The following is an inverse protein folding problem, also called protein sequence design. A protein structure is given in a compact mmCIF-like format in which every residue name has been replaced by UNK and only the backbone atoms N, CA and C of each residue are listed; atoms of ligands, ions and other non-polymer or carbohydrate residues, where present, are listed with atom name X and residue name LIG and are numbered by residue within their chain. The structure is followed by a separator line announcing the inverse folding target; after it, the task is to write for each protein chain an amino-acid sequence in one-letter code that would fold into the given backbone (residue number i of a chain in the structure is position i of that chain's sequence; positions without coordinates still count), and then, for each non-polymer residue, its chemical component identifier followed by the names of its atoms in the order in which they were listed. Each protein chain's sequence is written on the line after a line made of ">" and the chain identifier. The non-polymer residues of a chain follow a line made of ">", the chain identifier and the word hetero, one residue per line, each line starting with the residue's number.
data_IF_180866948842
#
_entry.id   IF_180866948842
#
_cell.length_a   1.000
_cell.length_b   1.000
_cell.length_c   1.000
_cell.angle_alpha   90.00
_cell.angle_beta   90.00
_cell.angle_gamma   90.00
#
_symmetry.space_group_name_H-M   'P 1'
#
loop_
_entity.id
_entity.type
_entity.pdbx_description
1 polymer ?
#
# COMPACT_ATOMS: atom_id res chain seq x y z
N UNK A 1 -42.14 33.21 3.57
CA UNK A 1 -42.76 33.30 2.23
C UNK A 1 -41.95 31.69 1.77
N UNK A 2 -42.44 30.65 1.35
CA UNK A 2 -41.42 29.44 0.89
C UNK A 2 -41.67 29.62 -0.33
N UNK A 3 -40.20 29.70 -1.60
CA UNK A 3 -40.93 29.61 -2.74
C UNK A 3 -40.86 28.21 -3.45
N UNK A 4 -42.28 28.86 -4.26
CA UNK A 4 -43.01 26.75 -4.11
C UNK A 4 -42.14 26.22 -4.91
N UNK A 5 -42.49 25.23 -5.17
CA UNK A 5 -42.23 23.51 -5.82
C UNK A 5 -42.29 23.88 -6.98
N UNK A 6 -43.39 24.50 -7.44
CA UNK A 6 -43.91 24.67 -8.88
C UNK A 6 -42.83 25.48 -10.23
N UNK A 7 -41.82 26.21 -9.41
CA UNK A 7 -41.37 27.41 -9.88
C UNK A 7 -40.17 26.20 -11.01
N UNK A 8 -39.90 24.94 -10.50
CA UNK A 8 -38.93 23.83 -10.82
C UNK A 8 -39.43 23.04 -12.43
N UNK A 9 -40.75 22.80 -12.19
CA UNK A 9 -41.17 22.89 -13.60
C UNK A 9 -40.91 23.22 -14.91
N UNK A 10 -41.25 24.63 -14.90
CA UNK A 10 -41.14 25.48 -16.23
C UNK A 10 -39.96 25.75 -16.75
N UNK A 11 -38.90 25.04 -15.78
CA UNK A 11 -37.66 25.43 -16.33
C UNK A 11 -37.43 24.43 -17.58
N UNK A 12 -36.59 24.70 -18.57
CA UNK A 12 -35.84 23.88 -19.59
C UNK A 12 -34.94 22.87 -18.96
N UNK A 13 -34.97 21.72 -19.97
CA UNK A 13 -33.95 20.61 -19.67
C UNK A 13 -32.14 21.48 -19.39
N UNK A 14 -32.09 22.11 -20.12
CA UNK A 14 -30.98 22.47 -20.08
C UNK A 14 -30.77 23.54 -18.33
N UNK A 15 -32.10 24.10 -18.06
CA UNK A 15 -31.62 24.71 -16.58
C UNK A 15 -31.55 24.11 -15.68
N UNK A 16 -32.87 22.97 -15.67
CA UNK A 16 -32.67 22.11 -14.80
C UNK A 16 -31.50 21.39 -14.84
N UNK A 17 -30.24 21.25 -15.48
CA UNK A 17 -29.02 20.39 -15.56
C UNK A 17 -27.84 21.65 -14.92
N UNK A 18 -28.35 22.86 -15.33
CA UNK A 18 -27.50 23.86 -14.66
C UNK A 18 -27.63 23.98 -13.35
N UNK A 19 -29.19 23.53 -12.72
CA UNK A 19 -29.12 23.31 -11.47
C UNK A 19 -28.74 21.73 -10.58
N UNK A 20 -28.77 20.80 -11.53
CA UNK A 20 -28.38 19.81 -10.55
C UNK A 20 -26.67 19.47 -10.81
N UNK A 21 -26.35 19.97 -11.87
CA UNK A 21 -24.64 20.16 -11.84
C UNK A 21 -24.25 20.27 -10.56
N UNK A 22 -24.18 21.55 -9.63
CA UNK A 22 -23.99 21.89 -8.42
C UNK A 22 -23.94 21.08 -7.52
N UNK A 23 -25.06 20.53 -7.53
CA UNK A 23 -25.79 19.37 -6.51
C UNK A 23 -25.02 18.09 -6.75
N UNK A 24 -24.68 17.69 -7.39
CA UNK A 24 -23.76 16.30 -7.87
C UNK A 24 -22.60 16.74 -7.13
N UNK A 25 -22.17 17.91 -8.07
CA UNK A 25 -20.92 17.88 -7.62
C UNK A 25 -20.50 18.32 -6.35
N UNK A 26 -21.44 18.93 -5.79
CA UNK A 26 -21.22 19.59 -3.58
C UNK A 26 -21.04 17.48 -3.35
N UNK A 27 -21.80 16.61 -3.70
CA UNK A 27 -22.09 15.64 -3.22
C UNK A 27 -20.92 14.45 -3.20
N UNK A 28 -20.44 14.80 -4.44
CA UNK A 28 -19.05 14.02 -5.04
C UNK A 28 -17.69 14.79 -4.06
N UNK A 29 -17.95 15.83 -3.95
CA UNK A 29 -16.66 16.71 -3.32
C UNK A 29 -17.17 16.07 -1.33
N UNK A 30 -18.29 15.76 -1.44
CA UNK A 30 -18.31 15.57 0.56
C UNK A 30 -18.01 13.91 0.28
N UNK A 31 -18.46 13.31 -0.63
CA UNK A 31 -17.99 11.82 -0.67
C UNK A 31 -16.54 11.81 -0.40
N UNK A 32 -15.74 12.66 -1.13
CA UNK A 32 -14.26 12.77 -1.48
C UNK A 32 -13.72 12.86 0.00
N UNK A 33 -14.27 14.33 0.33
CA UNK A 33 -13.20 14.30 1.54
C UNK A 33 -14.12 13.56 3.18
N UNK A 34 -15.09 12.98 3.08
CA UNK A 34 -15.67 11.63 3.96
C UNK A 34 -14.50 10.72 3.74
N UNK A 35 -14.30 10.15 2.52
CA UNK A 35 -13.07 9.44 2.48
C UNK A 35 -11.69 9.20 2.71
N UNK A 36 -10.97 10.94 2.76
CA UNK A 36 -9.86 11.94 2.71
C UNK A 36 -10.25 11.92 5.24
N UNK A 37 -11.09 11.68 5.69
CA UNK A 37 -11.12 11.61 7.10
C UNK A 37 -11.39 10.58 7.43
N UNK A 38 -11.94 9.28 6.42
CA UNK A 38 -11.95 8.21 7.04
C UNK A 38 -10.18 7.68 6.87
N UNK A 39 -9.49 7.52 5.48
CA UNK A 39 -8.08 7.23 5.49
C UNK A 39 -7.12 7.83 6.96
N UNK A 40 -7.49 9.25 7.21
CA UNK A 40 -7.25 9.35 8.53
C UNK A 40 -7.34 8.77 10.00
N UNK A 41 -8.21 8.19 10.40
CA UNK A 41 -8.50 7.53 11.06
C UNK A 41 -8.21 6.08 10.93
N UNK A 42 -7.94 5.39 10.03
CA UNK A 42 -7.72 4.19 9.78
C UNK A 42 -6.43 4.38 9.57
N UNK A 43 -5.66 5.07 9.72
CA UNK A 43 -3.66 5.19 9.65
C UNK A 43 -3.33 6.16 10.74
N UNK A 44 -4.29 6.41 11.70
CA UNK A 44 -3.57 7.24 13.32
C UNK A 44 -2.70 6.90 14.01
N UNK A 45 -2.63 5.36 13.65
CA UNK A 45 -1.26 5.01 14.44
C UNK A 45 -0.13 5.73 13.64
N UNK A 46 -0.12 5.07 12.14
CA UNK A 46 0.91 5.12 11.27
C UNK A 46 1.16 7.25 11.61
N UNK A 47 0.25 7.78 11.69
CA UNK A 47 0.18 9.16 11.47
C UNK A 47 1.28 9.51 12.46
N UNK A 48 0.71 9.30 14.17
CA UNK A 48 1.72 9.51 15.49
C UNK A 48 3.30 9.30 15.58
N UNK A 49 2.91 7.85 14.83
CA UNK A 49 4.47 7.36 14.41
C UNK A 49 5.31 7.94 13.84
N UNK A 50 5.41 8.73 12.70
CA UNK A 50 5.82 9.46 11.82
C UNK A 50 5.37 11.23 12.25
N UNK A 51 4.59 11.74 12.73
CA UNK A 51 4.43 13.03 12.74
C UNK A 51 3.27 13.15 13.96
N UNK A 52 3.83 13.13 15.24
CA UNK A 52 3.11 12.71 16.77
C UNK A 52 2.14 14.35 17.24
N UNK A 53 2.55 15.23 16.25
CA UNK A 53 2.42 16.85 16.82
C UNK A 53 1.92 18.17 15.53
N UNK A 54 2.13 17.36 14.31
CA UNK A 54 1.75 18.63 12.93
C UNK A 54 0.20 18.42 12.77
N UNK A 55 -0.15 19.14 12.24
CA UNK A 55 -1.47 19.23 11.55
C UNK A 55 -1.24 18.52 10.07
N UNK A 56 -1.90 17.10 10.29
CA UNK A 56 -1.96 16.73 8.26
C UNK A 56 -3.15 17.78 7.87
N UNK A 57 -2.23 17.63 6.31
CA UNK A 57 -2.87 18.10 5.20
C UNK A 57 -3.24 17.42 4.64
N UNK A 58 -4.21 17.31 3.70
CA UNK A 58 -5.10 16.57 2.69
C UNK A 58 -3.38 15.95 2.10
N UNK A 59 -2.63 16.57 1.49
CA UNK A 59 -1.40 16.01 0.63
C UNK A 59 -0.79 15.20 1.95
N UNK A 60 -0.55 15.05 3.06
CA UNK A 60 0.16 14.17 3.93
C UNK A 60 -1.01 13.05 4.31
N UNK A 61 -2.01 13.18 4.29
CA UNK A 61 -2.84 11.84 4.64
C UNK A 61 -2.48 11.19 2.79
N UNK A 62 -2.78 11.33 2.40
CA UNK A 62 -2.83 10.68 1.03
C UNK A 62 -1.20 10.36 0.81
N UNK A 63 -0.28 10.88 1.33
CA UNK A 63 1.09 10.82 1.07
C UNK A 63 1.68 9.34 2.12
N UNK A 64 0.85 9.66 3.19
CA UNK A 64 1.11 8.18 3.98
C UNK A 64 0.52 7.02 3.77
N UNK A 65 -1.11 7.32 2.71
CA UNK A 65 -1.57 6.43 2.63
C UNK A 65 -1.06 5.58 1.51
N UNK A 66 -0.51 6.13 0.47
CA UNK A 66 -0.09 5.42 -1.03
C UNK A 66 1.53 4.63 -0.06
N UNK A 67 2.37 5.77 0.48
CA UNK A 67 3.33 5.10 1.36
C UNK A 67 3.14 3.53 1.90
N UNK A 68 2.00 3.80 2.81
CA UNK A 68 1.67 2.49 3.78
C UNK A 68 1.06 1.32 2.86
N UNK A 69 0.35 1.53 1.49
CA UNK A 69 0.01 0.62 0.51
C UNK A 69 0.62 0.20 -0.13
N UNK A 70 1.61 0.99 -0.41
CA UNK A 70 2.78 0.44 -1.43
C UNK A 70 3.92 -0.47 -0.24
N UNK A 71 3.87 -0.02 1.24
CA UNK A 71 4.12 -1.21 2.00
C UNK A 71 3.85 -2.35 2.16
N UNK A 72 2.56 -2.45 2.02
CA UNK A 72 1.53 -3.71 2.58
C UNK A 72 1.29 -4.59 0.96
N UNK A 73 1.52 -3.74 0.29
CA UNK A 73 1.75 -4.54 -1.07
C UNK A 73 2.74 -5.15 -1.20
N UNK A 74 3.50 -5.62 -0.56
CA UNK A 74 4.50 -6.59 -1.04
C UNK A 74 3.86 -7.49 -2.00
N UNK A 75 4.69 -7.77 -3.24
CA UNK A 75 3.80 -9.18 -3.83
C UNK A 75 3.57 -10.17 -2.92
N UNK A 76 2.56 -10.85 -3.10
CA UNK A 76 1.93 -11.98 -2.46
C UNK A 76 2.92 -13.25 -2.08
N UNK A 77 3.56 -12.35 -0.33
CA UNK A 77 4.90 -13.56 -0.23
C UNK A 77 4.75 -14.77 -1.11
N UNK A 78 5.81 -14.69 -1.78
CA UNK A 78 6.21 -16.20 -2.25
C UNK A 78 5.99 -17.25 -1.37
N UNK A 79 5.35 -18.66 -1.81
CA UNK A 79 5.64 -19.55 -0.85
C UNK A 79 6.90 -20.35 -0.44
N UNK A 80 7.85 -19.54 -1.44
CA UNK A 80 9.38 -19.71 -0.92
C UNK A 80 9.87 -18.70 -0.18
N UNK A 81 9.66 -17.50 -0.01
CA UNK A 81 9.63 -16.13 1.00
C UNK A 81 8.93 -16.96 2.19
N UNK A 82 7.90 -16.87 2.14
CA UNK A 82 7.13 -17.58 4.00
C UNK A 82 7.73 -18.93 4.09
N UNK A 83 8.06 -19.75 3.57
CA UNK A 83 9.68 -21.09 4.04
C UNK A 83 10.35 -20.31 4.52
N UNK A 84 11.28 -19.21 3.39
CA UNK A 84 12.23 -18.89 3.81
C UNK A 84 12.51 -17.70 5.36
N UNK A 85 11.69 -17.10 6.08
CA UNK A 85 11.42 -16.57 6.82
C UNK A 85 10.86 -17.93 8.06
N UNK A 86 10.15 -18.11 8.00
CA UNK A 86 9.53 -19.53 8.86
C UNK A 86 10.80 -20.53 9.54
N UNK A 87 12.00 -20.40 8.87
CA UNK A 87 13.19 -21.49 8.15
C UNK A 87 13.93 -20.60 8.87
N UNK A 88 14.22 -19.29 8.82
CA UNK A 88 15.25 -18.07 9.64
C UNK A 88 14.62 -18.41 10.97
N UNK A 89 13.44 -18.29 11.08
CA UNK A 89 12.89 -18.12 12.53
C UNK A 89 13.25 -19.06 13.35
N UNK A 90 12.48 -20.32 13.05
CA UNK A 90 12.76 -21.33 13.88
C UNK A 90 14.62 -21.79 14.41
N UNK A 91 15.21 -21.13 13.03
CA UNK A 91 17.13 -20.93 13.44
C UNK A 91 17.56 -20.53 14.68
N UNK A 92 16.29 -19.43 14.41
CA UNK A 92 17.12 -18.34 15.50
C UNK A 92 16.48 -19.04 16.68
N UNK A 93 15.11 -19.36 16.82
CA UNK A 93 14.64 -20.32 18.15
C UNK A 93 15.60 -21.27 18.54
N UNK A 94 15.95 -21.84 17.65
CA UNK A 94 16.92 -22.71 18.14
C UNK A 94 18.39 -22.86 18.50
N UNK A 95 18.73 -21.22 18.30
CA UNK A 95 19.99 -20.71 18.27
C UNK A 95 19.49 -20.13 19.88
N UNK A 96 18.81 -19.42 20.28
CA UNK A 96 18.17 -19.19 21.55
C UNK A 96 18.26 -19.76 22.99
N UNK A 97 17.08 -21.02 22.13
CA UNK A 97 17.48 -22.61 23.13
C UNK A 97 18.78 -22.82 23.45
N UNK A 98 19.54 -23.22 22.50
CA UNK A 98 20.92 -23.50 23.06
C UNK A 98 21.66 -22.42 23.65
N UNK A 99 21.80 -21.32 23.53
CA UNK A 99 22.42 -20.52 24.41
C UNK A 99 21.82 -20.21 25.85
N UNK A 100 20.59 -20.17 25.82
CA UNK A 100 20.05 -20.54 27.47
C UNK A 100 20.17 -21.73 27.97
N UNK A 101 20.25 -23.00 27.40
CA UNK A 101 20.56 -24.33 28.12
C UNK A 101 22.60 -24.23 28.46
N UNK A 102 22.92 -23.51 27.71
CA UNK A 102 24.65 -23.49 27.96
C UNK A 102 25.45 -24.85 27.12
N UNK A 103 24.48 -25.08 25.89
CA UNK A 103 24.90 -25.84 24.89
C UNK A 103 26.46 -25.56 24.09
N UNK A 104 27.11 -26.70 24.08
CA UNK A 104 28.54 -26.78 23.80
C UNK A 104 28.65 -25.64 21.86
N UNK A 105 29.47 -24.73 22.03
CA UNK A 105 29.70 -23.93 20.93
C UNK A 105 30.08 -25.23 19.56
N UNK A 106 30.15 -26.34 19.84
CA UNK A 106 30.45 -27.21 18.49
C UNK A 106 29.14 -27.75 18.15
N UNK A 107 28.14 -27.73 19.09
CA UNK A 107 26.66 -28.27 18.74
C UNK A 107 25.97 -26.86 18.14
N UNK A 108 26.22 -26.02 18.63
CA UNK A 108 25.73 -24.77 17.42
C UNK A 108 26.27 -24.34 16.43
N UNK A 109 27.55 -24.98 15.69
CA UNK A 109 28.50 -24.66 15.36
C UNK A 109 27.69 -25.73 14.29
N UNK A 110 27.96 -27.02 14.17
CA UNK A 110 27.02 -28.20 13.86
C UNK A 110 25.75 -27.54 13.28
N UNK A 111 24.82 -27.03 14.09
CA UNK A 111 23.72 -26.86 13.49
C UNK A 111 23.73 -25.87 12.51
N UNK A 112 24.08 -24.71 12.60
CA UNK A 112 24.46 -23.64 11.43
C UNK A 112 24.78 -24.07 10.36
N UNK A 113 26.03 -24.69 10.46
CA UNK A 113 26.39 -25.39 8.96
C UNK A 113 25.33 -26.53 8.27
N UNK A 114 24.45 -27.33 9.25
CA UNK A 114 23.60 -27.89 8.74
C UNK A 114 22.75 -27.04 7.82
N UNK A 115 21.89 -26.03 8.23
CA UNK A 115 20.91 -24.83 8.22
C UNK A 115 21.82 -24.22 6.60
N UNK A 116 23.23 -23.78 7.03
CA UNK A 116 23.34 -23.06 5.71
C UNK A 116 23.19 -24.07 4.45
N UNK A 117 23.72 -24.93 4.30
CA UNK A 117 23.70 -26.13 3.93
C UNK A 117 22.25 -26.72 2.74
N UNK A 118 21.16 -26.84 3.71
CA UNK A 118 19.78 -26.49 3.52
C UNK A 118 19.36 -25.44 2.37
N UNK A 119 19.63 -24.24 2.75
CA UNK A 119 19.25 -23.48 2.01
C UNK A 119 19.82 -23.13 0.44
N UNK A 120 21.08 -23.73 0.52
CA UNK A 120 21.72 -24.00 -1.21
C UNK A 120 21.48 -24.92 -1.89
N UNK A 121 20.39 -25.47 -1.71
CA UNK A 121 19.76 -26.10 -3.24
C UNK A 121 17.99 -25.61 -2.80
N UNK A 122 17.66 -25.05 -3.98
CA UNK A 122 17.54 -25.82 -5.10
C UNK A 122 18.34 -24.81 -6.36
N UNK A 123 18.80 -25.41 -7.14
CA UNK A 123 19.06 -25.35 -8.65
C UNK A 123 18.16 -25.88 -9.58
N UNK A 124 17.16 -25.65 -10.28
CA UNK A 124 16.89 -26.26 -11.36
C UNK A 124 17.33 -24.84 -11.97
N UNK A 125 17.45 -24.42 -13.79
CA UNK A 125 18.03 -23.38 -14.18
C UNK A 125 16.68 -22.93 -15.03
N UNK A 126 16.33 -21.92 -14.66
CA UNK A 126 15.16 -21.16 -15.89
C UNK A 126 15.48 -19.70 -15.34
N UNK A 127 15.83 -18.76 -15.71
CA UNK A 127 14.65 -17.48 -16.52
C UNK A 127 15.63 -16.31 -15.86
N UNK A 128 15.62 -15.12 -16.48
CA UNK A 128 16.78 -14.14 -15.67
C UNK A 128 16.72 -12.82 -15.24
N UNK A 129 17.33 -12.49 -14.62
CA UNK A 129 17.63 -11.33 -13.22
C UNK A 129 16.76 -10.31 -14.53
N UNK A 130 16.12 -9.25 -13.52
CA UNK A 130 15.94 -8.08 -13.82
C UNK A 130 16.83 -7.06 -13.14
N UNK A 131 17.27 -5.95 -13.82
CA UNK A 131 17.96 -5.48 -12.64
C UNK A 131 17.40 -4.50 -11.69
N UNK A 132 17.82 -4.54 -10.10
CA UNK A 132 17.83 -3.27 -9.28
C UNK A 132 17.52 -1.91 -9.78
N UNK A 133 16.44 -1.30 -9.48
CA UNK A 133 15.94 0.70 -9.57
C UNK A 133 16.37 1.39 -8.60
N UNK A 134 17.45 1.78 -8.67
CA UNK A 134 17.78 3.27 -8.22
C UNK A 134 17.12 4.26 -8.57
N UNK A 135 16.94 5.11 -8.12
CA UNK A 135 15.68 6.40 -9.13
C UNK A 135 16.50 6.79 -9.78
N UNK A 136 15.68 6.90 -11.03
CA UNK A 136 16.54 8.21 -12.18
C UNK A 136 15.17 8.82 -12.62
N UNK A 137 15.29 9.99 -12.88
CA UNK A 137 14.12 11.03 -13.27
C UNK A 137 13.29 10.49 -15.09
N UNK A 138 12.38 10.53 -15.17
CA UNK A 138 11.90 10.38 -16.70
C UNK A 138 12.06 11.29 -17.89
N UNK A 139 12.53 11.17 -18.72
CA UNK A 139 12.92 11.54 -19.87
C UNK A 139 11.15 11.08 -20.52
N UNK A 140 10.65 11.76 -21.23
CA UNK A 140 9.75 11.48 -22.57
C UNK A 140 9.91 10.03 -23.00
N UNK A 141 8.27 9.39 -23.12
CA UNK A 141 8.09 9.41 -24.37
C UNK A 141 6.82 8.10 -24.31
N UNK A 142 6.05 8.13 -25.43
CA UNK A 142 4.88 7.57 -25.73
C UNK A 142 4.94 6.05 -25.37
N UNK A 143 3.30 6.20 -24.90
CA UNK A 143 2.37 5.37 -25.28
C UNK A 143 1.97 4.11 -25.26
N UNK A 144 2.03 2.98 -24.10
CA UNK A 144 1.01 2.01 -24.33
C UNK A 144 -0.16 1.88 -23.52
N UNK A 145 -0.85 2.07 -24.13
CA UNK A 145 -2.22 1.66 -23.76
C UNK A 145 -2.48 0.12 -22.97
N UNK A 146 -2.28 0.99 -21.59
CA UNK A 146 -3.01 0.33 -20.03
C UNK A 146 -4.35 0.59 -20.17
N UNK A 147 -5.30 -0.52 -20.19
CA UNK A 147 -6.57 -0.42 -19.73
C UNK A 147 -6.60 0.52 -17.91
N UNK A 148 -6.22 1.34 -17.70
CA UNK A 148 -6.24 2.50 -16.80
C UNK A 148 -7.67 2.90 -17.28
N UNK A 149 -8.35 2.24 -16.13
CA UNK A 149 -9.91 3.09 -16.02
C UNK A 149 -9.43 5.09 -15.71
N UNK A 150 -10.02 4.98 -17.21
CA UNK A 150 -9.61 6.41 -17.33
C UNK A 150 -10.64 7.33 -15.99
N UNK A 151 -9.43 7.61 -15.42
CA UNK A 151 -10.30 8.41 -14.80
C UNK A 151 -11.09 9.56 -15.30
N UNK A 152 -12.52 9.44 -15.16
CA UNK A 152 -13.56 10.40 -15.88
C UNK A 152 -13.86 11.64 -14.54
N UNK A 153 -12.81 12.61 -15.46
CA UNK A 153 -13.61 13.72 -14.55
C UNK A 153 -14.83 14.01 -15.40
N UNK A 154 -15.81 13.93 -14.15
CA UNK A 154 -17.57 14.64 -14.07
C UNK A 154 -17.31 15.86 -14.64
#
# INVERSE_FOLDING_TARGET
>A
MAPSALSLEILSPKEKNRLRKPIVEKLRRDRINSSIEQLKLLLEREFQRHQPSSKLEKADILEMTVSYLRCSQAPARSPQQDYSEGYAWCLKEALRFLALHSASAETQAKLLGHFQRAQAAPTEPGSPSRPSCSPRPPAKQAALKASCSLWRPW
#
